data_IF_286500908215
#
_entry.id   IF_286500908215
#
_cell.length_a   1.000
_cell.length_b   1.000
_cell.length_c   1.000
_cell.angle_alpha   90.00
_cell.angle_beta   90.00
_cell.angle_gamma   90.00
#
_symmetry.space_group_name_H-M   'P 1'
#
loop_
_entity.id
_entity.type
_entity.pdbx_description
1 polymer ?
#
# COMPACT_ATOMS: atom_id res chain seq x y z
N UNK A 1 -0.25 0.54 -6.77
CA UNK A 1 -0.39 -0.09 -5.05
C UNK A 1 0.85 -0.96 -5.09
N UNK A 2 1.58 -0.47 -4.17
CA UNK A 2 2.12 -1.59 -3.07
C UNK A 2 2.38 -0.98 -1.47
N UNK A 3 2.05 0.20 -1.03
CA UNK A 3 2.36 0.81 0.37
C UNK A 3 1.85 0.19 1.65
N UNK A 4 0.60 -0.59 1.77
CA UNK A 4 0.14 -1.57 2.70
C UNK A 4 0.80 -2.92 2.91
N UNK A 5 0.80 -3.61 1.65
CA UNK A 5 1.29 -4.43 1.57
C UNK A 5 3.20 -4.33 1.48
N UNK A 6 3.99 -3.79 2.03
CA UNK A 6 5.08 -3.83 2.33
C UNK A 6 5.30 -3.97 3.47
N UNK A 7 4.62 -2.93 5.06
CA UNK A 7 4.65 -3.87 6.14
C UNK A 7 4.04 -4.90 6.61
N UNK A 8 3.30 -5.36 5.31
CA UNK A 8 2.94 -6.84 5.61
C UNK A 8 3.59 -7.90 4.79
N UNK A 9 4.43 -7.39 4.37
CA UNK A 9 4.79 -8.50 3.56
C UNK A 9 6.41 -9.18 4.12
N UNK A 10 6.71 -8.25 4.96
CA UNK A 10 8.07 -8.71 6.27
C UNK A 10 7.09 -9.78 6.72
N UNK A 11 5.70 -9.65 7.19
CA UNK A 11 4.73 -10.50 7.98
C UNK A 11 4.15 -11.36 6.75
N UNK A 12 4.04 -11.84 5.95
CA UNK A 12 3.21 -12.73 4.88
C UNK A 12 4.04 -12.89 3.73
N UNK A 13 4.96 -13.52 4.25
CA UNK A 13 5.95 -14.74 2.99
C UNK A 13 4.64 -15.43 2.03
N UNK A 14 3.58 -15.90 2.66
CA UNK A 14 2.93 -16.75 1.95
C UNK A 14 1.33 -16.17 1.78
N UNK A 15 0.78 -16.23 2.44
CA UNK A 15 -0.61 -16.53 2.94
C UNK A 15 -2.02 -15.22 2.94
N UNK A 16 -3.41 -15.27 3.18
CA UNK A 16 -4.50 -14.81 2.55
C UNK A 16 -5.40 -14.58 3.55
N UNK A 17 -6.74 -14.10 3.63
CA UNK A 17 -7.03 -12.85 4.78
C UNK A 17 -8.46 -13.12 5.26
N UNK A 18 -9.12 -12.63 6.34
CA UNK A 18 -10.23 -12.04 6.69
C UNK A 18 -10.66 -11.21 8.05
N UNK A 19 -11.29 -10.49 8.28
CA UNK A 19 -12.41 -9.96 8.89
C UNK A 19 -12.46 -9.63 10.76
N UNK A 20 -12.16 -8.50 11.14
CA UNK A 20 -13.43 -7.60 11.49
C UNK A 20 -13.26 -8.46 13.45
N UNK A 21 -13.03 -6.93 14.40
CA UNK A 21 -13.26 -6.59 15.99
C UNK A 21 -14.60 -6.67 16.82
N UNK A 22 -14.34 -6.84 18.40
CA UNK A 22 -15.27 -6.31 19.16
C UNK A 22 -14.44 -5.81 20.40
N UNK A 23 -14.91 -4.57 21.13
CA UNK A 23 -14.27 -4.02 22.27
C UNK A 23 -14.98 -3.96 23.86
N UNK A 24 -13.73 -3.98 24.52
CA UNK A 24 -14.44 -3.57 25.73
C UNK A 24 -13.94 -2.64 26.41
N UNK A 25 -14.05 -1.57 27.02
CA UNK A 25 -13.11 -0.52 27.95
C UNK A 25 -12.51 -0.38 29.44
N UNK A 26 -11.55 -0.55 30.41
CA UNK A 26 -11.71 0.10 31.29
C UNK A 26 -10.57 1.03 31.67
N UNK A 27 -11.18 1.63 33.55
CA UNK A 27 -10.38 3.60 33.29
C UNK A 27 -9.20 3.33 34.18
N UNK A 28 -8.63 4.94 34.23
CA UNK A 28 -7.21 4.93 34.45
C UNK A 28 -6.73 5.34 35.95
N UNK A 29 -5.33 5.80 35.71
CA UNK A 29 -4.33 6.44 36.74
C UNK A 29 -3.71 7.17 36.42
N UNK A 30 -3.16 7.48 37.07
CA UNK A 30 -2.19 9.62 37.01
C UNK A 30 -1.19 9.64 37.26
N UNK A 31 -0.09 10.49 37.21
CA UNK A 31 1.02 10.12 36.45
C UNK A 31 1.90 11.25 37.54
N UNK A 32 3.91 10.94 37.29
CA UNK A 32 5.13 11.54 37.23
C UNK A 32 5.20 11.97 36.56
N UNK A 33 6.52 12.99 36.11
CA UNK A 33 7.25 13.89 35.64
C UNK A 33 8.33 13.82 35.17
N UNK A 34 8.15 14.55 33.98
CA UNK A 34 9.68 14.76 32.74
C UNK A 34 11.12 15.12 33.61
N UNK A 35 12.35 14.65 32.91
CA UNK A 35 12.71 15.57 31.95
C UNK A 35 13.41 14.26 30.81
N UNK A 36 13.83 15.24 29.46
CA UNK A 36 14.18 16.92 28.66
C UNK A 36 15.15 16.67 28.28
N UNK A 37 15.69 16.61 26.38
CA UNK A 37 17.27 16.69 26.12
C UNK A 37 16.77 16.99 24.46
N UNK A 38 17.94 17.59 24.09
CA UNK A 38 18.20 18.54 22.88
C UNK A 38 17.94 17.63 21.87
N UNK A 39 17.09 17.70 20.46
CA UNK A 39 17.61 16.88 19.49
C UNK A 39 18.69 17.62 18.40
N UNK A 40 19.29 17.06 17.72
CA UNK A 40 20.53 17.37 16.98
C UNK A 40 19.84 17.11 15.36
N UNK A 41 20.32 17.92 14.63
CA UNK A 41 19.41 17.59 12.81
C UNK A 41 19.97 16.97 12.29
N UNK A 42 19.62 15.37 11.90
CA UNK A 42 20.59 14.69 11.05
C UNK A 42 19.68 15.13 9.61
N UNK A 43 20.95 15.31 8.58
CA UNK A 43 20.88 15.24 7.37
C UNK A 43 21.01 13.71 6.69
N UNK A 44 20.53 13.92 5.27
CA UNK A 44 19.88 12.47 4.57
C UNK A 44 21.34 12.36 3.96
N UNK A 45 21.51 10.91 3.98
CA UNK A 45 23.29 10.66 3.74
C UNK A 45 23.04 10.88 1.74
N UNK A 46 23.71 11.91 1.47
CA UNK A 46 24.57 11.34 0.05
C UNK A 46 25.37 10.42 -0.59
N UNK A 47 25.75 9.56 0.13
CA UNK A 47 26.27 8.74 -0.03
C UNK A 47 25.54 7.72 -1.27
N UNK A 48 26.29 7.15 -2.18
CA UNK A 48 26.34 5.89 -3.13
C UNK A 48 25.84 4.85 -2.07
N UNK A 49 24.22 4.56 -2.32
CA UNK A 49 23.72 4.02 -1.26
C UNK A 49 23.96 2.26 -1.73
N UNK A 50 24.92 1.75 -0.48
CA UNK A 50 24.96 0.27 -0.59
C UNK A 50 23.65 -0.56 -0.41
N UNK A 51 22.61 -0.23 -0.43
CA UNK A 51 21.43 -0.74 -0.68
C UNK A 51 21.54 -1.57 -1.82
N UNK A 52 21.55 -0.45 -2.71
CA UNK A 52 22.21 -0.46 -4.31
C UNK A 52 22.79 -1.61 -4.79
N UNK A 53 23.39 -2.14 -4.16
CA UNK A 53 24.12 -3.22 -4.42
C UNK A 53 24.03 -4.62 -4.59
N UNK A 54 22.79 -5.00 -3.47
CA UNK A 54 22.40 -6.19 -3.35
C UNK A 54 20.98 -5.84 -4.71
N UNK A 55 20.19 -4.84 -5.08
CA UNK A 55 19.19 -4.75 -5.70
C UNK A 55 19.44 -3.61 -6.66
N UNK A 56 19.61 -3.21 -7.84
CA UNK A 56 19.75 -2.59 -8.78
C UNK A 56 18.73 -2.60 -9.61
N UNK A 57 18.12 -1.56 -9.46
CA UNK A 57 16.68 -1.40 -10.17
C UNK A 57 15.83 -1.43 -9.39
N UNK A 58 15.81 -1.59 -8.80
CA UNK A 58 14.43 -2.49 -7.31
C UNK A 58 14.23 -0.22 -7.18
N UNK A 59 12.63 -0.12 -7.79
CA UNK A 59 11.63 0.81 -7.28
C UNK A 59 11.37 1.17 -6.07
N UNK A 60 11.58 -0.35 -4.80
CA UNK A 60 11.50 -0.03 -3.65
C UNK A 60 12.24 -0.79 -2.92
N UNK A 61 12.36 -0.37 -1.50
CA UNK A 61 13.02 -1.78 -0.40
C UNK A 61 12.96 -1.61 0.75
N UNK A 62 13.73 -2.19 1.66
CA UNK A 62 12.85 -2.27 3.19
C UNK A 62 14.35 -2.95 3.49
N UNK A 63 15.22 -2.91 4.96
CA UNK A 63 16.15 -3.28 5.43
C UNK A 63 15.74 -3.04 7.19
N UNK A 64 15.43 -4.47 7.47
CA UNK A 64 15.14 -4.28 8.93
C UNK A 64 15.97 -5.67 9.99
N UNK A 65 16.67 -4.62 10.48
CA UNK A 65 17.76 -5.57 11.80
C UNK A 65 16.78 -5.91 13.03
N UNK A 66 16.09 -7.38 12.67
CA UNK A 66 15.70 -7.77 13.60
C UNK A 66 15.82 -8.08 14.65
N UNK A 67 17.19 -8.23 14.46
CA UNK A 67 18.20 -8.44 15.89
C UNK A 67 18.18 -7.36 16.61
N UNK A 68 18.52 -6.12 16.33
CA UNK A 68 18.22 -4.67 17.39
C UNK A 68 16.80 -4.45 18.08
N UNK A 69 15.99 -4.85 17.00
CA UNK A 69 14.33 -4.75 16.83
C UNK A 69 14.15 -5.58 18.23
N UNK A 70 14.57 -6.55 18.30
CA UNK A 70 14.34 -7.94 19.43
C UNK A 70 14.93 -7.38 20.77
N UNK A 71 16.29 -6.65 20.57
CA UNK A 71 16.43 -6.05 21.75
C UNK A 71 16.47 -4.77 22.19
N UNK A 72 15.31 -4.49 22.00
CA UNK A 72 14.28 -2.71 22.31
C UNK A 72 13.39 -3.10 23.11
N UNK A 73 13.61 -2.54 24.15
CA UNK A 73 11.67 -2.78 25.32
C UNK A 73 10.66 -3.32 24.49
N UNK A 74 10.36 -2.21 23.58
CA UNK A 74 9.04 -1.95 23.11
C UNK A 74 8.49 -3.21 22.13
N UNK A 75 9.79 -4.02 21.80
CA UNK A 75 9.29 -4.98 20.95
C UNK A 75 8.74 -6.23 22.05
N UNK A 76 9.27 -6.81 23.16
CA UNK A 76 8.66 -7.30 23.96
C UNK A 76 7.32 -6.82 24.36
N UNK A 77 7.36 -5.92 24.79
CA UNK A 77 5.82 -5.76 25.22
C UNK A 77 4.60 -5.29 23.93
N UNK A 78 5.11 -5.21 22.49
CA UNK A 78 4.54 -5.40 21.49
C UNK A 78 4.19 -6.62 21.20
N UNK A 79 5.28 -7.74 21.70
CA UNK A 79 4.31 -9.47 21.28
C UNK A 79 3.81 -9.66 22.53
N UNK A 80 3.76 -9.20 23.33
CA UNK A 80 2.96 -9.65 24.94
C UNK A 80 1.47 -8.50 23.92
N UNK A 81 1.55 -7.59 23.80
CA UNK A 81 0.02 -7.08 23.47
C UNK A 81 -0.29 -7.90 22.09
N UNK A 82 0.19 -8.18 20.82
CA UNK A 82 -0.18 -9.14 20.13
C UNK A 82 -1.03 -10.62 20.87
N UNK A 83 -0.39 -10.95 21.43
CA UNK A 83 -0.63 -12.34 22.02
C UNK A 83 -2.25 -12.08 23.27
N UNK A 84 -1.96 -10.95 23.67
CA UNK A 84 -3.23 -10.30 24.56
C UNK A 84 -4.09 -10.03 23.55
N UNK A 85 -4.42 -9.29 22.77
CA UNK A 85 -5.49 -8.97 21.87
C UNK A 85 -6.07 -9.91 20.82
N UNK A 86 -5.74 -11.36 20.87
CA UNK A 86 -5.84 -12.33 20.22
C UNK A 86 -5.92 -11.99 18.59
N UNK A 87 -4.86 -11.49 18.62
CA UNK A 87 -3.98 -11.15 17.52
C UNK A 87 -3.07 -12.59 16.82
N UNK A 88 -4.14 -13.54 17.05
CA UNK A 88 -3.47 -14.94 16.59
C UNK A 88 -3.21 -14.58 15.45
N UNK A 89 -2.09 -14.69 14.77
CA UNK A 89 -1.03 -14.46 14.10
C UNK A 89 -1.55 -15.01 12.36
N UNK A 90 -1.09 -14.24 11.45
CA UNK A 90 -1.24 -15.04 9.89
C UNK A 90 0.18 -16.06 9.92
N UNK A 91 1.03 -16.22 10.94
CA UNK A 91 2.01 -17.22 11.71
C UNK A 91 2.17 -18.31 11.97
N UNK A 92 0.59 -18.66 12.44
CA UNK A 92 0.31 -20.16 13.14
C UNK A 92 1.17 -21.15 12.45
N UNK A 93 1.03 -21.37 11.23
CA UNK A 93 1.56 -22.43 10.52
C UNK A 93 3.42 -22.68 10.59
N UNK A 94 4.17 -21.63 10.87
CA UNK A 94 5.69 -21.20 11.24
C UNK A 94 5.59 -21.83 12.84
N UNK A 95 5.29 -21.24 13.75
CA UNK A 95 5.21 -21.55 15.04
C UNK A 95 4.34 -23.08 15.43
N UNK A 96 3.45 -23.44 14.88
CA UNK A 96 3.39 -24.62 15.14
C UNK A 96 3.27 -25.58 14.38
N UNK A 97 3.68 -25.62 13.05
CA UNK A 97 4.75 -27.09 12.30
C UNK A 97 5.75 -27.10 12.29
N UNK A 98 6.53 -25.63 12.97
CA UNK A 98 8.16 -25.93 12.27
C UNK A 98 8.87 -25.45 14.06
N UNK A 99 8.09 -25.34 15.21
CA UNK A 99 8.50 -24.53 16.24
C UNK A 99 9.70 -23.48 15.98
N UNK A 100 9.29 -22.72 15.23
CA UNK A 100 10.25 -21.31 14.97
C UNK A 100 9.48 -20.61 14.79
N UNK A 101 9.82 -19.15 15.89
CA UNK A 101 8.97 -17.95 15.75
C UNK A 101 10.05 -17.53 14.41
N UNK A 102 9.18 -16.49 13.65
CA UNK A 102 10.07 -16.17 12.36
C UNK A 102 10.85 -14.98 12.66
N UNK A 103 10.77 -14.16 14.00
CA UNK A 103 11.10 -12.79 14.77
C UNK A 103 12.34 -13.50 15.37
N UNK A 104 12.48 -14.99 15.72
CA UNK A 104 13.92 -15.21 16.87
C UNK A 104 14.74 -15.96 15.41
N UNK A 105 14.28 -16.36 14.22
CA UNK A 105 14.30 -17.26 13.25
C UNK A 105 15.87 -16.06 12.52
N UNK A 106 15.11 -14.84 12.59
CA UNK A 106 15.64 -13.68 11.46
C UNK A 106 16.82 -12.98 12.38
N UNK A 107 17.77 -12.55 11.40
CA UNK A 107 18.41 -11.37 12.29
C UNK A 107 18.58 -10.00 11.52
N UNK A 108 19.10 -10.09 10.51
CA UNK A 108 18.63 -9.23 9.39
C UNK A 108 17.47 -9.36 8.34
N UNK A 109 17.01 -8.78 8.12
CA UNK A 109 15.67 -8.69 6.87
C UNK A 109 15.93 -7.80 5.70
N UNK A 110 16.17 -8.15 4.37
CA UNK A 110 16.35 -7.23 3.38
C UNK A 110 15.02 -7.44 2.46
N UNK A 111 13.77 -6.80 1.75
CA UNK A 111 12.91 -6.68 0.93
C UNK A 111 13.05 -5.98 -0.15
N UNK A 112 12.73 -6.56 -1.27
CA UNK A 112 12.48 -5.24 -2.49
C UNK A 112 11.71 -5.72 -3.53
N UNK A 113 11.22 -4.51 -4.11
CA UNK A 113 10.12 -4.99 -4.60
C UNK A 113 10.73 -4.07 -6.69
N UNK A 114 10.98 -5.38 -7.15
CA UNK A 114 10.91 -4.74 -8.62
C UNK A 114 10.28 -6.04 -9.05
N UNK A 115 10.18 -6.06 -10.70
CA UNK A 115 9.91 -7.30 -11.51
C UNK A 115 9.63 -8.75 -11.03
N UNK A 116 10.58 -9.14 -9.86
CA UNK A 116 11.11 -10.68 -9.38
C UNK A 116 10.99 -10.11 -8.21
N UNK A 117 10.74 -9.41 -7.31
CA UNK A 117 10.91 -9.93 -6.03
C UNK A 117 11.71 -10.49 -4.84
N UNK A 118 12.64 -9.95 -4.89
CA UNK A 118 14.07 -10.40 -3.67
C UNK A 118 13.59 -10.22 -1.83
N UNK A 119 13.68 -11.47 -1.23
CA UNK A 119 14.19 -10.95 -0.12
C UNK A 119 15.28 -12.14 0.72
N UNK A 120 16.05 -11.16 1.04
CA UNK A 120 17.72 -11.28 1.95
C UNK A 120 17.52 -11.89 3.28
N UNK A 121 18.05 -12.51 4.15
CA UNK A 121 17.48 -12.99 5.47
C UNK A 121 18.69 -13.84 6.14
N UNK A 122 19.52 -12.95 6.91
CA UNK A 122 20.24 -13.15 8.00
C UNK A 122 19.62 -14.58 9.05
N UNK A 123 19.89 -15.44 8.91
CA UNK A 123 19.49 -16.39 10.24
C UNK A 123 19.84 -16.23 11.21
N UNK A 124 19.39 -16.49 12.61
CA UNK A 124 20.05 -16.47 13.74
C UNK A 124 20.02 -18.34 14.34
N UNK A 125 19.38 -19.16 13.24
CA UNK A 125 18.96 -20.53 13.11
C UNK A 125 19.66 -21.44 12.10
N UNK A 126 19.99 -22.34 12.14
CA UNK A 126 20.27 -23.43 11.24
C UNK A 126 19.81 -22.96 10.16
N UNK A 127 20.23 -22.81 8.82
CA UNK A 127 19.26 -22.66 7.55
C UNK A 127 18.77 -23.66 7.09
N UNK A 128 19.28 -25.28 7.41
CA UNK A 128 18.88 -26.11 6.90
C UNK A 128 17.17 -26.73 8.09
N UNK A 129 17.07 -25.82 8.79
CA UNK A 129 15.64 -25.73 9.85
C UNK A 129 14.66 -25.34 8.51
N UNK A 130 15.24 -23.55 8.94
CA UNK A 130 14.35 -22.87 7.88
C UNK A 130 13.54 -23.65 6.61
N UNK A 131 14.58 -24.35 5.28
CA UNK A 131 14.64 -24.85 4.31
C UNK A 131 13.77 -26.12 4.47
N UNK A 132 13.89 -26.84 5.55
CA UNK A 132 13.19 -27.79 5.71
C UNK A 132 11.28 -27.74 6.51
N UNK A 133 11.82 -26.23 6.65
CA UNK A 133 10.30 -25.30 6.97
C UNK A 133 9.11 -25.12 6.35
N UNK A 134 10.25 -24.63 5.10
CA UNK A 134 9.17 -23.99 3.80
C UNK A 134 9.09 -25.29 3.54
N UNK A 135 10.06 -26.47 3.20
CA UNK A 135 9.36 -27.38 2.20
C UNK A 135 8.15 -27.99 2.71
N UNK A 136 7.55 -28.05 4.14
CA UNK A 136 6.09 -28.50 4.38
C UNK A 136 5.02 -27.17 4.35
N UNK A 137 5.49 -26.25 5.18
CA UNK A 137 4.46 -25.22 4.61
C UNK A 137 4.03 -24.55 3.53
N UNK A 138 5.15 -23.97 2.29
CA UNK A 138 5.06 -23.34 1.02
C UNK A 138 4.97 -25.01 0.28
N UNK A 139 5.01 -26.16 0.45
CA UNK A 139 5.30 -27.03 -0.28
C UNK A 139 6.38 -26.84 -1.43
N UNK A 140 6.99 -26.85 -1.28
CA UNK A 140 8.25 -26.47 -1.79
C UNK A 140 9.33 -27.91 -1.62
N UNK A 141 9.53 -28.20 -2.82
CA UNK A 141 10.34 -29.09 -3.16
C UNK A 141 12.01 -29.00 -3.16
N UNK A 142 12.67 -29.84 -2.32
CA UNK A 142 14.07 -29.92 -2.11
C UNK A 142 14.77 -30.05 -3.94
N UNK A 143 15.53 -29.24 -3.95
CA UNK A 143 16.34 -29.04 -4.99
C UNK A 143 17.59 -28.36 -5.03
N UNK A 144 18.29 -28.49 -5.78
CA UNK A 144 19.57 -27.68 -5.86
C UNK A 144 20.14 -26.64 -6.76
N UNK A 145 20.11 -24.97 -6.26
CA UNK A 145 20.36 -24.28 -6.94
C UNK A 145 21.77 -23.37 -7.12
N UNK A 146 22.21 -23.84 -8.46
CA UNK A 146 23.85 -23.11 -8.81
C UNK A 146 24.93 -24.02 -7.56
N UNK A 147 24.54 -25.63 -7.28
CA UNK A 147 25.10 -26.25 -6.85
C UNK A 147 25.22 -25.68 -4.74
N UNK A 148 23.91 -24.77 -4.55
CA UNK A 148 23.54 -24.57 -3.25
C UNK A 148 22.23 -25.44 -3.12
N UNK A 149 21.95 -25.86 -1.84
CA UNK A 149 21.11 -26.85 -1.13
C UNK A 149 19.77 -25.43 -1.41
N UNK A 150 18.68 -25.70 -1.83
CA UNK A 150 17.39 -25.05 -2.42
C UNK A 150 16.00 -25.70 -2.20
N UNK A 151 15.47 -24.65 -2.38
CA UNK A 151 13.56 -25.18 -1.92
C UNK A 151 12.86 -24.84 -3.49
N UNK A 152 13.04 -25.31 -4.46
CA UNK A 152 11.56 -24.76 -5.26
C UNK A 152 10.67 -24.87 -5.29
N UNK A 153 9.78 -23.73 -5.92
CA UNK A 153 8.28 -23.27 -5.86
C UNK A 153 7.65 -23.78 -7.33
N UNK A 154 6.24 -23.82 -6.99
CA UNK A 154 5.55 -24.10 -8.28
C UNK A 154 5.29 -22.88 -9.00
N UNK A 155 5.83 -21.75 -8.58
CA UNK A 155 5.42 -20.81 -9.33
C UNK A 155 7.39 -19.80 -9.66
N UNK A 156 8.00 -21.31 -10.05
CA UNK A 156 9.20 -20.87 -10.45
C UNK A 156 10.39 -19.71 -9.31
N UNK A 157 9.86 -19.90 -8.43
CA UNK A 157 10.86 -19.35 -7.20
C UNK A 157 11.71 -20.12 -6.90
N UNK A 158 12.64 -19.58 -5.94
CA UNK A 158 13.75 -20.75 -5.13
C UNK A 158 14.17 -19.82 -3.83
N UNK A 159 14.31 -20.54 -2.77
CA UNK A 159 14.95 -20.33 -2.17
C UNK A 159 15.77 -21.05 -1.80
N UNK A 160 17.19 -19.86 -1.19
CA UNK A 160 18.40 -20.69 -1.37
C UNK A 160 19.13 -20.29 -0.28
N UNK A 161 19.33 -21.25 0.32
CA UNK A 161 20.72 -20.67 1.55
C UNK A 161 22.14 -20.93 0.99
N UNK A 162 22.97 -19.57 1.43
CA UNK A 162 24.67 -19.41 1.16
C UNK A 162 25.24 -19.22 2.26
N UNK A 163 25.46 -20.01 3.58
CA UNK A 163 26.34 -20.01 4.66
C UNK A 163 25.81 -19.30 5.75
N UNK A 164 23.76 -19.11 5.81
CA UNK A 164 23.03 -18.21 6.96
C UNK A 164 22.88 -16.77 6.36
N UNK A 165 22.72 -17.08 4.56
CA UNK A 165 22.13 -16.03 4.15
C UNK A 165 21.49 -16.46 3.44
N UNK A 166 19.90 -16.44 3.73
CA UNK A 166 18.76 -17.06 2.94
C UNK A 166 18.42 -15.86 1.69
N UNK A 167 18.63 -16.36 0.98
CA UNK A 167 17.74 -15.55 -0.76
C UNK A 167 16.40 -16.36 -1.15
N UNK A 168 15.45 -15.84 -1.23
CA UNK A 168 14.08 -15.93 -1.85
C UNK A 168 13.60 -15.03 -3.10
N UNK A 169 13.24 -15.80 -3.74
CA UNK A 169 12.72 -14.83 -4.90
C UNK A 169 12.45 -15.44 -6.47
N UNK A 170 12.48 -15.13 -7.75
CA UNK A 170 12.19 -15.66 -8.74
C UNK A 170 14.14 -15.81 -9.31
N UNK A 171 14.21 -17.05 -10.01
CA UNK A 171 15.21 -17.51 -10.25
C UNK A 171 16.75 -16.62 -10.84
N UNK A 172 16.27 -16.03 -11.72
CA UNK A 172 17.45 -14.79 -12.11
C UNK A 172 17.85 -13.54 -11.02
N UNK A 173 16.87 -13.31 -10.38
CA UNK A 173 17.06 -12.31 -9.06
C UNK A 173 17.71 -13.21 -8.15
N UNK A 174 17.63 -14.41 -7.72
CA UNK A 174 18.25 -15.15 -6.83
C UNK A 174 19.90 -15.12 -7.42
N UNK A 175 20.08 -15.62 -8.16
CA UNK A 175 21.14 -16.05 -9.41
C UNK A 175 22.20 -14.37 -9.57
N UNK A 176 21.21 -13.43 -10.01
CA UNK A 176 21.97 -12.13 -9.91
C UNK A 176 23.15 -11.63 -8.90
N UNK A 177 22.34 -11.87 -6.88
CA UNK A 177 22.74 -12.20 -5.97
C UNK A 177 24.39 -12.64 -5.63
N UNK A 178 23.28 -14.47 -6.30
CA UNK A 178 24.62 -14.94 -6.08
C UNK A 178 25.71 -15.04 -6.61
N UNK A 179 25.83 -14.68 -8.09
CA UNK A 179 26.86 -14.02 -8.54
C UNK A 179 27.66 -12.93 -8.71
N UNK A 180 27.48 -11.73 -7.82
CA UNK A 180 28.16 -10.99 -7.25
C UNK A 180 28.89 -11.55 -6.32
N UNK A 181 27.98 -12.22 -5.38
CA UNK A 181 28.75 -12.16 -4.07
C UNK A 181 28.09 -11.06 -3.34
N UNK A 182 27.87 -11.63 -1.93
CA UNK A 182 27.83 -10.97 -0.59
C UNK A 182 29.84 -10.54 -0.32
N UNK A 183 29.95 -10.05 0.03
CA UNK A 183 30.90 -9.43 0.29
C UNK A 183 31.13 -10.43 2.10
N UNK A 184 31.52 -11.14 2.39
CA UNK A 184 31.71 -12.01 3.96
C UNK A 184 31.40 -11.00 5.22
N UNK A 185 30.40 -10.57 5.45
CA UNK A 185 30.37 -10.00 6.69
C UNK A 185 30.45 -8.61 6.98
N UNK A 186 29.53 -7.73 5.90
CA UNK A 186 29.24 -6.84 5.74
C UNK A 186 28.38 -6.33 5.33
N UNK A 187 27.18 -6.93 5.58
CA UNK A 187 25.39 -6.63 4.60
C UNK A 187 25.17 -5.26 5.62
N UNK A 188 25.31 -5.62 7.13
CA UNK A 188 24.49 -4.63 7.79
C UNK A 188 25.72 -3.12 8.06
N UNK A 189 27.12 -3.78 7.98
CA UNK A 189 28.03 -2.61 7.66
C UNK A 189 27.61 -1.46 6.40
N UNK A 190 27.35 -2.16 5.22
CA UNK A 190 26.85 -1.19 4.01
C UNK A 190 25.59 -1.09 3.91
N UNK A 191 24.66 -1.49 4.50
CA UNK A 191 23.26 -0.94 4.57
C UNK A 191 22.92 -0.19 6.33
N UNK A 192 23.93 0.85 6.68
CA UNK A 192 23.77 2.15 6.50
C UNK A 192 22.94 2.49 7.67
N UNK A 193 22.20 1.40 8.85
CA UNK A 193 21.21 1.74 10.01
C UNK A 193 22.55 2.62 10.84
N UNK A 194 22.15 3.78 11.43
CA UNK A 194 22.27 4.78 12.38
C UNK A 194 22.14 3.95 13.19
N UNK A 195 23.06 3.72 14.68
CA UNK A 195 23.20 3.03 15.55
C UNK A 195 21.68 2.51 16.81
N UNK A 196 20.82 3.56 16.68
CA UNK A 196 19.59 4.12 16.87
C UNK A 196 18.59 3.19 16.25
N UNK A 197 18.94 3.06 14.92
CA UNK A 197 17.98 2.45 13.78
C UNK A 197 17.87 0.93 13.62
N UNK A 198 16.67 0.36 13.77
CA UNK A 198 16.47 -0.51 13.16
C UNK A 198 15.63 -0.95 11.90
N UNK A 199 14.91 0.14 11.53
CA UNK A 199 14.54 -0.07 10.25
C UNK A 199 14.40 0.89 9.47
N UNK A 200 14.93 1.00 8.24
CA UNK A 200 15.00 1.81 6.65
C UNK A 200 14.20 0.97 5.59
N UNK A 201 13.31 2.11 5.02
CA UNK A 201 12.21 1.72 3.90
C UNK A 201 12.87 3.02 3.14
N UNK A 202 12.79 2.79 1.86
CA UNK A 202 12.25 3.37 0.69
C UNK A 202 11.88 3.01 -0.40
N UNK A 203 11.31 3.83 -1.35
CA UNK A 203 11.07 3.89 -2.69
C UNK A 203 10.73 4.86 -3.87
N UNK A 204 10.64 4.81 -4.74
CA UNK A 204 10.49 5.64 -5.79
C UNK A 204 9.03 4.97 -7.14
N UNK A 205 7.92 5.53 -6.12
CA UNK A 205 6.63 5.09 -6.76
C UNK A 205 6.51 5.39 -8.12
N UNK A 206 5.90 4.29 -9.14
CA UNK A 206 6.00 4.80 -10.45
C UNK A 206 4.49 5.48 -11.10
N UNK A 207 3.59 5.90 -9.92
CA UNK A 207 2.19 6.38 -9.78
C UNK A 207 2.38 7.02 -8.69
N UNK A 208 1.68 7.99 -8.97
CA UNK A 208 1.13 8.87 -8.18
C UNK A 208 1.99 10.51 -8.13
N UNK A 209 1.96 11.11 -6.88
CA UNK A 209 2.49 12.44 -6.76
C UNK A 209 3.98 12.57 -5.86
N UNK A 210 4.56 11.58 -5.65
CA UNK A 210 5.46 11.09 -5.06
C UNK A 210 6.47 10.61 -5.77
N UNK A 211 7.80 11.76 -5.91
CA UNK A 211 9.03 10.65 -6.56
C UNK A 211 9.80 9.93 -5.62
N UNK A 212 9.77 10.09 -5.02
CA UNK A 212 10.35 9.46 -3.61
C UNK A 212 9.94 9.08 -2.05
N UNK A 213 10.12 8.29 -1.55
CA UNK A 213 9.74 8.33 -0.10
C UNK A 213 10.62 7.11 0.44
N UNK A 214 10.68 7.86 1.99
CA UNK A 214 11.71 7.18 3.15
C UNK A 214 11.08 7.24 4.25
N UNK A 215 11.32 5.77 5.18
CA UNK A 215 10.86 5.61 6.43
C UNK A 215 12.04 5.01 7.39
N UNK A 216 12.35 6.18 8.52
CA UNK A 216 13.43 5.17 9.28
C UNK A 216 12.91 5.02 11.07
N UNK A 217 12.97 3.86 11.26
CA UNK A 217 12.45 3.30 12.12
C UNK A 217 13.51 2.97 13.13
N UNK A 218 13.37 3.87 15.14
CA UNK A 218 14.17 4.06 16.02
C UNK A 218 13.61 3.48 17.01
N UNK A 219 14.48 2.39 17.93
CA UNK A 219 13.90 2.18 19.35
C UNK A 219 15.09 2.47 20.72
N UNK A 220 14.43 2.80 21.59
CA UNK A 220 15.20 3.00 22.93
C UNK A 220 14.33 2.86 23.88
N UNK A 221 15.08 2.96 25.30
CA UNK A 221 13.85 2.14 26.39
C UNK A 221 13.39 3.24 26.60
N UNK A 222 12.90 4.66 26.60
CA UNK A 222 11.66 5.82 26.74
C UNK A 222 11.22 6.50 25.51
N UNK A 223 11.75 5.90 24.12
CA UNK A 223 11.66 6.89 22.94
C UNK A 223 11.39 5.65 21.49
N UNK A 224 10.54 5.76 21.20
CA UNK A 224 10.34 4.80 19.64
C UNK A 224 10.23 6.65 18.77
N UNK A 225 11.11 6.26 17.56
CA UNK A 225 10.33 7.03 16.65
C UNK A 225 10.14 6.58 15.43
N UNK A 226 8.96 7.18 14.48
CA UNK A 226 9.09 6.82 12.95
C UNK A 226 9.19 7.90 12.33
N UNK A 227 10.05 8.31 11.45
CA UNK A 227 10.47 9.35 10.62
C UNK A 227 10.21 8.91 9.00
N UNK A 228 9.16 9.52 9.04
CA UNK A 228 8.80 8.95 7.29
C UNK A 228 8.98 10.49 6.45
N UNK A 229 9.67 10.33 5.37
CA UNK A 229 9.92 11.54 4.40
C UNK A 229 9.60 11.01 3.13
N UNK A 230 8.45 12.39 2.15
CA UNK A 230 7.92 12.35 1.08
C UNK A 230 8.55 13.22 0.11
N UNK A 231 9.41 12.78 -1.30
CA UNK A 231 9.52 14.17 -1.78
C UNK A 231 8.25 14.32 -2.86
N UNK A 232 7.60 15.14 -3.20
CA UNK A 232 6.35 15.69 -3.96
C UNK A 232 6.73 16.36 -5.07
N UNK A 233 8.26 16.63 -5.36
CA UNK A 233 8.96 17.29 -6.50
C UNK A 233 8.77 18.99 -6.82
N UNK A 234 7.67 19.78 -5.64
CA UNK A 234 7.28 20.20 -5.81
C UNK A 234 7.02 21.42 -4.35
N UNK A 235 7.67 22.43 -3.77
CA UNK A 235 7.36 23.19 -2.25
C UNK A 235 5.84 23.46 -2.07
N UNK A 236 5.10 23.44 -3.68
CA UNK A 236 3.22 23.76 -3.39
C UNK A 236 2.63 22.10 -3.51
N UNK A 237 3.08 21.68 -3.97
CA UNK A 237 2.64 20.37 -4.10
C UNK A 237 3.01 20.04 -2.44
N UNK A 238 4.15 19.64 -1.96
CA UNK A 238 4.63 19.46 -0.36
C UNK A 238 3.58 20.51 0.96
N UNK A 239 3.46 21.44 0.50
CA UNK A 239 2.60 22.33 1.05
C UNK A 239 1.42 21.58 1.15
N UNK A 240 0.49 21.75 0.16
CA UNK A 240 -1.25 21.08 0.06
C UNK A 240 -1.21 19.62 0.59
N UNK A 241 0.00 19.24 0.48
CA UNK A 241 -0.40 17.54 1.09
C UNK A 241 -0.30 17.81 2.19
N UNK A 242 0.96 18.32 3.07
CA UNK A 242 0.81 18.37 4.29
C UNK A 242 -1.03 19.16 5.31
N UNK A 243 -0.77 19.74 4.09
CA UNK A 243 -2.39 20.81 4.83
C UNK A 243 -3.69 19.36 5.10
N UNK A 244 -3.40 19.15 3.84
CA UNK A 244 -4.79 17.71 3.78
C UNK A 244 -4.37 16.75 4.88
N UNK A 245 -2.99 16.87 5.20
CA UNK A 245 -2.72 15.72 6.36
C UNK A 245 -2.72 15.69 7.84
N UNK A 246 -2.72 17.12 7.77
CA UNK A 246 -2.90 17.76 8.96
C UNK A 246 -4.75 17.73 9.20
N UNK A 247 -5.82 18.62 8.18
CA UNK A 247 -7.04 18.46 8.37
C UNK A 247 -7.33 16.48 8.65
N UNK A 248 -6.70 15.70 7.87
CA UNK A 248 -7.02 14.53 8.08
C UNK A 248 -6.73 14.18 9.25
N UNK A 249 -5.67 14.53 10.08
CA UNK A 249 -5.56 13.86 11.81
C UNK A 249 -6.03 15.05 12.49
N UNK A 250 -6.87 16.15 12.42
CA UNK A 250 -7.75 17.08 12.98
C UNK A 250 -9.25 16.46 12.93
N UNK A 251 -9.94 16.17 11.71
CA UNK A 251 -10.64 15.12 11.88
C UNK A 251 -10.42 13.74 12.45
N UNK A 252 -9.15 12.83 12.61
CA UNK A 252 -9.33 11.61 13.45
C UNK A 252 -9.39 11.85 14.54
N UNK A 253 -8.82 13.40 15.04
CA UNK A 253 -9.16 13.15 16.60
C UNK A 253 -10.27 13.17 17.27
N UNK A 254 -11.24 13.77 16.18
CA UNK A 254 -13.11 13.99 16.47
C UNK A 254 -13.62 12.48 16.64
N UNK A 255 -13.75 11.97 17.76
CA UNK A 255 -14.56 10.70 18.40
C UNK A 255 -13.78 9.92 18.48
N UNK A 256 -12.16 9.39 18.61
CA UNK A 256 -11.39 8.66 19.17
C UNK A 256 -11.30 8.71 20.65
N UNK A 257 -11.06 7.51 21.33
CA UNK A 257 -10.51 7.67 22.65
C UNK A 257 -9.26 8.28 23.11
N UNK A 258 -9.00 9.03 23.84
CA UNK A 258 -7.82 9.86 24.55
C UNK A 258 -6.88 8.98 24.22
N UNK A 259 -6.36 7.92 24.65
CA UNK A 259 -5.10 7.45 23.99
C UNK A 259 -4.50 7.25 22.48
N UNK A 260 -5.71 7.30 21.81
CA UNK A 260 -5.41 7.50 20.35
C UNK A 260 -5.21 9.09 20.10
N UNK A 261 -5.71 10.28 20.37
CA UNK A 261 -5.10 11.33 20.86
C UNK A 261 -4.09 11.74 20.88
N UNK A 262 -3.38 11.06 22.26
CA UNK A 262 -2.12 11.22 22.72
C UNK A 262 -1.11 10.68 21.53
N UNK A 263 -1.45 9.83 20.64
CA UNK A 263 -0.82 9.18 19.89
C UNK A 263 -1.01 9.80 18.38
N UNK A 264 -1.71 10.33 18.37
CA UNK A 264 -2.38 11.47 16.88
C UNK A 264 -1.15 13.04 17.47
N UNK A 265 -1.24 13.40 18.56
CA UNK A 265 -0.42 14.45 18.70
C UNK A 265 1.22 14.06 19.06
N UNK A 266 1.65 13.05 18.84
CA UNK A 266 2.73 12.83 18.95
C UNK A 266 3.44 12.54 17.67
N UNK A 267 2.42 12.67 16.56
CA UNK A 267 2.58 13.13 15.28
C UNK A 267 3.11 14.00 14.64
N UNK A 268 4.17 14.87 14.60
CA UNK A 268 4.81 15.94 14.07
C UNK A 268 4.76 15.94 12.38
N UNK A 269 4.23 16.74 11.66
CA UNK A 269 4.15 17.19 10.44
C UNK A 269 5.10 18.51 9.84
N UNK A 270 5.83 18.79 9.00
CA UNK A 270 6.38 19.55 8.28
C UNK A 270 6.88 19.67 6.85
N UNK A 271 7.11 20.54 6.68
CA UNK A 271 7.33 20.70 4.98
C UNK A 271 9.18 21.44 4.69
N UNK A 272 9.83 20.75 4.29
CA UNK A 272 11.55 20.79 3.85
C UNK A 272 11.52 21.00 2.15
N UNK A 273 11.17 21.97 1.61
CA UNK A 273 10.96 22.47 0.40
C UNK A 273 10.18 21.39 -0.43
N UNK A 274 10.65 20.69 -1.01
CA UNK A 274 9.41 19.73 -1.82
C UNK A 274 9.30 18.67 -0.77
N UNK A 275 9.73 18.22 -0.18
CA UNK A 275 9.54 17.10 0.99
C UNK A 275 8.53 17.11 1.78
N UNK A 276 7.66 16.53 2.89
CA UNK A 276 6.50 16.87 3.78
C UNK A 276 7.66 15.76 3.89
N UNK A 277 7.75 15.92 5.52
CA UNK A 277 8.02 15.06 6.74
C UNK A 277 7.04 14.99 7.93
N UNK A 278 6.97 13.13 8.01
CA UNK A 278 6.09 13.36 9.17
C UNK A 278 6.80 12.05 10.35
N UNK A 279 7.08 12.81 11.17
CA UNK A 279 7.38 12.48 12.34
C UNK A 279 6.74 11.95 13.41
N UNK A 280 6.74 10.27 14.01
CA UNK A 280 5.97 9.89 15.20
C UNK A 280 7.14 9.94 16.24
N UNK A 281 6.87 10.47 17.56
CA UNK A 281 7.54 10.47 18.53
C UNK A 281 6.83 9.85 19.98
N UNK A 282 7.43 8.60 20.33
CA UNK A 282 6.53 7.69 21.26
C UNK A 282 7.17 7.72 22.39
N UNK A 283 6.91 9.06 23.19
CA UNK A 283 7.48 8.35 25.08
C UNK A 283 6.85 8.03 25.89
N UNK A 284 7.43 7.01 26.28
CA UNK A 284 6.70 6.59 27.80
C UNK A 284 7.66 5.24 28.12
N UNK A 285 6.87 4.56 28.95
CA UNK A 285 7.44 3.03 29.14
C UNK A 285 7.40 2.15 27.96
N UNK A 286 7.73 0.75 27.84
CA UNK A 286 7.93 -0.03 26.64
C UNK A 286 6.24 -0.31 26.33
N UNK A 287 5.24 -0.31 27.25
CA UNK A 287 3.96 -0.64 27.45
C UNK A 287 3.36 0.53 26.41
N UNK A 288 3.51 1.88 26.73
CA UNK A 288 3.03 3.19 26.53
C UNK A 288 3.60 2.96 24.76
N UNK A 289 4.97 3.11 24.28
CA UNK A 289 5.01 2.68 23.55
C UNK A 289 4.67 1.36 22.39
N UNK A 290 4.38 0.96 22.57
CA UNK A 290 4.01 -0.78 21.81
C UNK A 290 2.19 -0.17 21.81
N UNK A 291 1.72 0.34 23.11
CA UNK A 291 0.15 0.88 22.75
C UNK A 291 0.07 1.96 22.01
N UNK A 292 1.00 3.16 21.38
CA UNK A 292 0.86 3.89 20.89
C UNK A 292 0.95 3.58 19.13
N UNK A 293 2.21 2.74 18.86
CA UNK A 293 2.62 1.79 17.70
C UNK A 293 1.46 1.15 17.31
N UNK A 294 0.50 0.36 17.78
CA UNK A 294 -0.33 -0.40 17.47
C UNK A 294 -1.35 0.53 16.87
N UNK A 295 -1.88 1.44 17.88
CA UNK A 295 -2.60 2.57 17.41
C UNK A 295 -2.18 3.25 16.25
N UNK A 296 -0.94 3.66 16.04
CA UNK A 296 -0.69 4.22 14.89
C UNK A 296 -0.91 3.36 13.43
N UNK A 297 -0.38 1.85 13.58
CA UNK A 297 -0.72 0.91 12.92
C UNK A 297 -2.10 0.79 12.37
N UNK A 298 -2.88 0.34 13.57
CA UNK A 298 -4.64 0.90 13.03
C UNK A 298 -4.72 1.77 12.00
N UNK A 299 -4.45 2.72 12.15
CA UNK A 299 -4.85 3.95 11.59
C UNK A 299 -4.07 4.47 10.11
N UNK A 300 -3.09 3.85 10.32
CA UNK A 300 -2.17 4.03 8.83
C UNK A 300 -2.50 2.84 8.07
N UNK A 301 -3.42 1.89 8.73
CA UNK A 301 -3.96 0.83 7.73
C UNK A 301 -5.33 1.19 6.86
N UNK A 302 -6.05 2.04 7.93
CA UNK A 302 -7.50 2.57 7.46
C UNK A 302 -7.00 3.63 6.79
N UNK A 303 -6.55 4.97 6.84
CA UNK A 303 -6.08 6.11 5.79
C UNK A 303 -5.62 5.00 4.76
N UNK A 304 -4.22 4.09 4.52
CA UNK A 304 -4.07 3.86 3.09
C UNK A 304 -4.88 3.37 2.64
N UNK A 305 -6.07 2.24 3.00
CA UNK A 305 -7.04 1.37 2.81
C UNK A 305 -8.04 2.92 2.22
N UNK A 306 -8.29 3.68 2.50
CA UNK A 306 -9.69 4.72 2.24
C UNK A 306 -8.79 5.59 0.94
N UNK A 307 -7.30 6.30 0.74
CA UNK A 307 -6.55 6.57 -0.04
C UNK A 307 -6.64 5.49 -1.24
N UNK A 308 -6.54 4.37 -0.97
CA UNK A 308 -6.27 3.27 -2.47
C UNK A 308 -7.51 3.38 -2.79
N UNK A 309 -8.66 3.51 -2.02
CA UNK A 309 -9.97 3.72 -2.55
C UNK A 309 -10.37 4.99 -3.05
N UNK A 310 -10.45 6.24 -3.12
CA UNK A 310 -10.29 7.22 -3.08
C UNK A 310 -9.18 7.11 -4.74
N UNK A 311 -8.47 6.67 -4.50
CA UNK A 311 -7.56 6.64 -5.76
C UNK A 311 -8.48 5.36 -6.94
N UNK A 312 -8.58 4.57 -6.71
CA UNK A 312 -9.83 3.81 -7.28
C UNK A 312 -10.76 4.93 -8.12
N UNK A 313 -11.41 5.53 -7.29
CA UNK A 313 -12.81 6.03 -7.65
C UNK A 313 -12.55 7.60 -8.69
N UNK A 314 -11.41 8.01 -8.89
CA UNK A 314 -11.11 9.11 -9.92
C UNK A 314 -11.51 8.51 -11.05
N UNK A 315 -11.07 7.22 -10.99
CA UNK A 315 -11.07 6.52 -12.18
C UNK A 315 -12.64 6.68 -12.95
N UNK A 316 -13.54 6.17 -12.09
CA UNK A 316 -14.95 6.21 -12.18
C UNK A 316 -15.15 7.78 -12.22
N UNK A 317 -15.17 8.97 -12.09
CA UNK A 317 -15.49 10.22 -11.73
C UNK A 317 -15.03 11.33 -13.01
N UNK A 318 -13.56 10.28 -13.41
CA UNK A 318 -13.20 11.14 -14.62
C UNK A 318 -14.19 10.23 -16.40
N UNK A 319 -13.66 9.17 -16.34
CA UNK A 319 -14.35 8.52 -17.42
C UNK A 319 -16.30 8.69 -17.58
N UNK A 320 -16.92 8.80 -16.37
CA UNK A 320 -18.09 9.02 -16.94
C UNK A 320 -18.35 10.40 -16.97
N UNK A 321 -17.88 11.66 -16.96
CA UNK A 321 -17.87 12.73 -17.50
C UNK A 321 -16.79 13.05 -18.52
N UNK A 322 -16.04 12.09 -18.99
CA UNK A 322 -15.47 12.07 -20.36
C UNK A 322 -16.44 11.29 -21.50
N UNK A 323 -17.35 10.29 -21.30
CA UNK A 323 -18.35 9.62 -21.66
C UNK A 323 -19.58 10.82 -22.05
N UNK A 324 -19.69 11.62 -20.79
CA UNK A 324 -20.79 12.51 -20.94
C UNK A 324 -20.18 13.67 -21.86
N UNK A 325 -19.08 14.00 -21.94
CA UNK A 325 -18.78 15.27 -22.93
C UNK A 325 -18.60 14.57 -23.99
N UNK A 326 -18.71 13.58 -24.44
CA UNK A 326 -18.34 12.99 -25.73
C UNK A 326 -20.33 12.84 -26.19
N UNK A 327 -20.94 12.43 -25.35
CA UNK A 327 -22.03 12.78 -25.69
C UNK A 327 -23.19 14.41 -25.82
N UNK A 328 -22.46 14.82 -25.46
CA UNK A 328 -22.70 16.28 -25.91
C UNK A 328 -22.23 16.69 -27.20
N UNK A 329 -20.79 16.04 -27.51
CA UNK A 329 -20.06 16.78 -28.91
C UNK A 329 -20.60 16.00 -29.94
N UNK A 330 -21.09 14.96 -29.72
CA UNK A 330 -21.96 14.01 -30.62
C UNK A 330 -23.35 14.69 -30.72
N UNK A 331 -24.06 15.64 -29.59
CA UNK A 331 -25.06 16.24 -30.23
C UNK A 331 -25.38 17.66 -30.30
N UNK A 332 -24.06 18.41 -30.19
CA UNK A 332 -23.51 19.61 -31.58
C UNK A 332 -23.23 19.27 -32.68
N UNK A 333 -22.79 18.16 -32.88
CA UNK A 333 -22.55 17.84 -34.57
C UNK A 333 -24.05 17.01 -34.99
N UNK A 334 -24.85 17.29 -34.39
CA UNK A 334 -26.00 16.51 -34.78
C UNK A 334 -26.86 18.33 -35.18
N UNK A 335 -26.74 19.34 -34.11
CA UNK A 335 -27.07 20.26 -34.29
C UNK A 335 -26.70 21.58 -35.49
N UNK A 336 -24.98 21.25 -35.64
CA UNK A 336 -24.61 21.47 -36.56
C UNK A 336 -24.51 21.32 -38.42
N UNK A 337 -25.65 19.92 -38.04
CA UNK A 337 -25.61 19.71 -39.18
C UNK A 337 -27.55 19.40 -39.56
N UNK A 338 -28.34 20.33 -39.23
CA UNK A 338 -29.30 20.46 -38.71
C UNK A 338 -30.39 19.47 -38.46
N UNK A 339 -29.44 18.73 -37.67
CA UNK A 339 -30.54 17.46 -37.39
C UNK A 339 -31.34 17.29 -35.67
N UNK A 340 -32.76 16.87 -35.54
CA UNK A 340 -33.32 16.80 -34.17
C UNK A 340 -32.58 16.16 -32.87
N UNK A 341 -31.76 17.08 -32.34
CA UNK A 341 -30.99 16.58 -30.87
C UNK A 341 -31.48 15.35 -30.31
N UNK A 342 -30.73 14.20 -30.75
CA UNK A 342 -31.42 12.85 -29.99
C UNK A 342 -29.90 12.01 -29.38
N UNK A 343 -30.14 11.64 -28.11
CA UNK A 343 -28.97 10.74 -28.14
C UNK A 343 -28.48 9.32 -28.35
N UNK A 344 -27.66 8.98 -28.91
CA UNK A 344 -27.61 7.45 -29.78
C UNK A 344 -28.19 6.37 -28.46
N UNK A 345 -28.35 5.17 -29.25
CA UNK A 345 -29.22 4.43 -28.43
C UNK A 345 -28.40 3.79 -26.99
N UNK A 346 -29.05 2.75 -26.03
CA UNK A 346 -28.36 2.50 -25.20
C UNK A 346 -27.17 1.62 -25.54
N UNK A 347 -26.24 2.11 -24.83
CA UNK A 347 -24.94 1.00 -24.95
C UNK A 347 -25.07 -0.10 -23.67
N UNK A 348 -24.71 -1.43 -24.30
CA UNK A 348 -24.28 -2.52 -22.79
C UNK A 348 -23.29 -2.22 -22.39
N UNK A 349 -23.23 -2.65 -21.05
CA UNK A 349 -22.62 -2.51 -20.26
C UNK A 349 -20.60 -2.96 -20.64
N UNK A 350 -19.65 -2.46 -20.08
CA UNK A 350 -18.08 -2.34 -20.94
C UNK A 350 -17.21 -2.38 -19.32
N UNK A 351 -16.88 -3.49 -18.89
CA UNK A 351 -16.67 -4.89 -19.22
C UNK A 351 -18.36 -5.51 -18.59
N UNK A 352 -18.63 -6.44 -19.34
CA UNK A 352 -19.97 -7.19 -18.88
C UNK A 352 -20.46 -7.45 -17.19
N UNK A 353 -19.45 -7.99 -16.68
CA UNK A 353 -19.27 -7.69 -15.24
C UNK A 353 -18.94 -6.83 -14.38
N UNK A 354 -19.19 -6.94 -13.44
CA UNK A 354 -18.67 -5.61 -12.40
C UNK A 354 -17.25 -5.95 -12.25
N UNK A 355 -15.90 -5.61 -12.00
CA UNK A 355 -15.01 -5.90 -11.58
C UNK A 355 -14.86 -5.77 -9.83
N UNK A 356 -14.30 -6.84 -9.51
CA UNK A 356 -14.42 -7.10 -8.17
C UNK A 356 -12.85 -7.23 -7.25
N UNK A 357 -12.63 -5.82 -6.63
CA UNK A 357 -10.86 -5.59 -6.52
C UNK A 357 -10.18 -5.78 -7.26
N UNK A 358 -10.25 -6.15 -8.74
CA UNK A 358 -9.22 -6.17 -9.34
C UNK A 358 -9.25 -5.48 -10.77
N UNK A 359 -8.30 -5.07 -11.30
CA UNK A 359 -8.49 -4.72 -12.57
C UNK A 359 -9.16 -5.63 -13.47
N UNK A 360 -9.92 -5.27 -14.58
CA UNK A 360 -10.26 -5.63 -15.80
C UNK A 360 -9.62 -5.13 -16.61
N UNK A 361 -9.01 -5.90 -18.10
CA UNK A 361 -8.85 -5.23 -19.27
C UNK A 361 -9.51 -5.78 -20.23
N UNK A 362 -9.94 -4.87 -20.89
CA UNK A 362 -11.19 -5.00 -22.06
C UNK A 362 -10.09 -4.96 -23.63
N UNK A 363 -11.08 -5.37 -24.49
CA UNK A 363 -10.73 -5.83 -25.43
C UNK A 363 -11.30 -4.51 -26.45
N UNK A 364 -10.36 -3.51 -27.56
CA UNK A 364 -10.58 -2.66 -28.25
C UNK A 364 -11.88 -3.44 -29.03
N UNK A 365 -12.57 -4.13 -29.71
CA UNK A 365 -14.02 -5.20 -29.69
C UNK A 365 -14.78 -4.61 -29.07
N UNK A 366 -14.87 -4.50 -27.31
CA UNK A 366 -15.42 -4.25 -26.38
C UNK A 366 -16.40 -2.76 -26.74
N UNK A 367 -15.57 -1.95 -27.32
CA UNK A 367 -16.25 -0.63 -27.37
C UNK A 367 -16.37 -0.09 -29.03
N UNK A 368 -16.91 -1.46 -29.80
CA UNK A 368 -17.39 -1.26 -30.87
C UNK A 368 -18.72 -0.83 -30.96
N UNK A 369 -19.77 -0.70 -30.06
CA UNK A 369 -20.81 -0.52 -29.93
C UNK A 369 -20.82 0.82 -30.86
N UNK A 370 -21.88 1.17 -31.91
CA UNK A 370 -22.16 2.60 -31.93
C UNK A 370 -22.53 3.69 -31.18
N UNK A 371 -22.93 3.06 -29.76
CA UNK A 371 -23.14 4.35 -28.87
C UNK A 371 -21.65 4.79 -28.27
N UNK A 372 -20.79 3.68 -27.79
CA UNK A 372 -19.24 3.97 -27.51
C UNK A 372 -18.93 5.18 -28.55
N UNK A 373 -18.96 4.42 -29.77
CA UNK A 373 -18.41 5.79 -31.14
C UNK A 373 -18.79 6.69 -30.87
N UNK A 374 -20.19 6.95 -30.97
CA UNK A 374 -21.03 8.37 -30.59
C UNK A 374 -20.31 8.99 -29.82
N UNK A 375 -20.34 8.48 -28.36
CA UNK A 375 -19.45 9.05 -26.89
C UNK A 375 -18.12 9.46 -27.32
N UNK A 376 -17.58 8.91 -28.64
CA UNK A 376 -16.35 8.98 -28.73
C UNK A 376 -14.88 8.19 -27.85
N UNK A 377 -15.41 7.19 -27.06
CA UNK A 377 -15.14 6.44 -26.03
C UNK A 377 -14.88 4.92 -26.39
N UNK A 378 -13.52 5.09 -25.46
CA UNK A 378 -13.09 3.60 -24.88
C UNK A 378 -11.75 3.30 -24.26
N UNK A 379 -11.55 2.63 -23.25
CA UNK A 379 -10.42 1.96 -22.62
C UNK A 379 -9.70 1.21 -23.08
N UNK A 380 -8.13 1.78 -23.12
CA UNK A 380 -7.09 0.44 -23.53
C UNK A 380 -6.44 0.11 -22.42
N UNK A 381 -6.53 0.75 -21.18
CA UNK A 381 -6.24 0.18 -19.80
C UNK A 381 -6.69 -0.74 -19.39
N UNK A 382 -6.28 -1.58 -18.00
CA UNK A 382 -6.85 -2.55 -16.87
C UNK A 382 -7.76 -1.32 -15.65
N UNK A 383 -9.17 -1.82 -16.18
CA UNK A 383 -10.38 -0.81 -15.39
C UNK A 383 -10.40 -1.11 -13.96
N UNK A 384 -11.11 -0.58 -13.01
CA UNK A 384 -11.63 -0.89 -11.77
C UNK A 384 -13.05 -1.06 -12.37
N UNK A 385 -14.05 -0.36 -12.90
CA UNK A 385 -15.10 -0.38 -13.46
C UNK A 385 -15.58 -0.71 -14.36
N UNK A 386 -16.92 -1.20 -14.70
CA UNK A 386 -17.91 -1.45 -15.62
C UNK A 386 -18.99 -0.06 -16.20
N UNK A 387 -18.61 0.55 -17.67
CA UNK A 387 -19.13 1.92 -18.09
C UNK A 387 -20.63 0.92 -18.31
N UNK A 388 -21.86 1.95 -18.64
CA UNK A 388 -22.77 1.87 -18.89
C UNK A 388 -23.56 3.18 -19.63
N UNK A 389 -24.18 3.20 -20.79
CA UNK A 389 -25.27 4.43 -21.23
C UNK A 389 -26.38 3.91 -21.22
N UNK A 390 -27.04 4.74 -20.07
CA UNK A 390 -29.07 4.14 -20.72
C UNK A 390 -29.84 5.07 -20.71
N UNK A 391 -29.98 5.51 -22.08
CA UNK A 391 -30.56 6.39 -23.16
C UNK A 391 -32.34 5.60 -22.86
N UNK A 392 -33.07 6.90 -22.76
CA UNK A 392 -34.58 7.09 -22.93
C UNK A 392 -35.32 6.73 -24.17
N UNK A 393 -36.51 5.71 -24.03
CA UNK A 393 -37.21 5.64 -25.54
C UNK A 393 -37.01 6.94 -26.32
N UNK A 394 -37.12 7.74 -25.92
CA UNK A 394 -37.35 9.18 -26.51
C UNK A 394 -36.40 9.91 -27.54
N UNK A 395 -35.20 9.39 -26.98
CA UNK A 395 -33.37 10.07 -26.99
C UNK A 395 -33.66 11.38 -26.69
N UNK A 396 -34.31 11.83 -25.67
CA UNK A 396 -34.05 12.77 -25.22
C UNK A 396 -33.62 13.27 -23.65
N UNK A 397 -33.18 12.11 -22.96
CA UNK A 397 -32.25 11.99 -21.77
C UNK A 397 -31.51 10.61 -22.26
N UNK A 398 -30.57 11.03 -21.69
CA UNK A 398 -29.65 9.78 -21.47
C UNK A 398 -28.76 9.64 -19.92
N UNK A 399 -28.35 8.79 -19.78
CA UNK A 399 -27.44 8.52 -17.94
C UNK A 399 -26.30 7.44 -18.12
N UNK A 400 -25.29 7.94 -17.92
CA UNK A 400 -23.64 7.08 -18.08
C UNK A 400 -23.53 6.87 -16.48
N UNK A 401 -23.41 5.87 -16.57
CA UNK A 401 -23.08 4.91 -15.27
C UNK A 401 -21.53 4.55 -15.10
N UNK A 402 -21.23 4.22 -14.15
CA UNK A 402 -20.39 3.59 -13.67
C UNK A 402 -20.21 2.77 -12.52
N UNK A 403 -19.65 1.30 -12.55
CA UNK A 403 -20.26 0.50 -11.32
C UNK A 403 -18.53 -0.39 -10.89
N UNK A 404 -18.65 -0.17 -9.74
CA UNK A 404 -17.19 -0.91 -9.42
C UNK A 404 -17.39 -1.59 -7.73
N UNK A 405 -17.13 -3.11 -7.95
CA UNK A 405 -16.94 -3.77 -6.48
C UNK A 405 -15.53 -3.46 -6.12
N UNK A 406 -15.23 -2.42 -4.97
CA UNK A 406 -13.75 -2.14 -5.35
C UNK A 406 -12.90 -3.04 -3.80
N UNK A 407 -13.10 -3.55 -3.34
CA UNK A 407 -13.09 -4.82 -2.07
C UNK A 407 -12.85 -6.02 -2.05
N UNK A 408 -14.25 -6.35 -3.20
CA UNK A 408 -14.38 -7.76 -3.57
C UNK A 408 -16.09 -8.59 -2.71
N UNK A 409 -16.44 -7.24 -1.80
CA UNK A 409 -17.58 -7.98 -0.89
C UNK A 409 -18.93 -8.28 -1.47
N UNK A 410 -19.01 -7.77 -2.67
CA UNK A 410 -20.25 -7.69 -3.75
C UNK A 410 -21.47 -6.66 -3.46
N UNK A 411 -20.93 -5.56 -2.75
CA UNK A 411 -21.16 -4.53 -3.10
C UNK A 411 -20.99 -3.28 -4.15
N UNK A 412 -21.76 -2.31 -4.89
CA UNK A 412 -20.47 -1.94 -5.62
C UNK A 412 -21.09 -0.35 -5.54
N UNK A 413 -20.19 0.40 -5.46
CA UNK A 413 -19.75 1.98 -6.02
C UNK A 413 -20.86 1.89 -6.99
N UNK A 414 -21.43 3.19 -7.45
CA UNK A 414 -22.11 3.36 -8.34
C UNK A 414 -21.93 5.28 -8.66
N UNK A 415 -21.48 5.05 -9.62
CA UNK A 415 -21.20 6.81 -10.00
C UNK A 415 -22.05 6.95 -11.92
N UNK A 416 -23.18 8.30 -11.42
CA UNK A 416 -24.25 8.60 -12.44
C UNK A 416 -24.11 10.04 -13.12
N UNK A 417 -24.23 10.34 -13.79
CA UNK A 417 -24.17 11.67 -14.95
C UNK A 417 -25.34 11.19 -15.62
N UNK A 418 -26.58 11.92 -15.42
CA UNK A 418 -27.48 12.16 -16.16
C UNK A 418 -27.68 13.71 -16.96
N UNK A 419 -28.10 13.32 -18.13
CA UNK A 419 -28.47 14.23 -19.32
C UNK A 419 -29.50 14.89 -20.18
N UNK A 420 -30.19 15.74 -20.44
CA UNK A 420 -31.41 15.69 -20.72
C UNK A 420 -31.19 16.96 -21.56
N UNK A 421 -32.23 17.20 -23.18
CA UNK A 421 -32.02 17.98 -24.19
C UNK A 421 -33.71 18.45 -23.94
N UNK A 422 -33.39 19.81 -23.64
CA UNK A 422 -34.29 21.04 -23.17
C UNK A 422 -35.47 20.74 -24.67
N UNK A 423 -36.46 21.40 -24.51
CA UNK A 423 -37.76 21.70 -25.00
C UNK A 423 -36.84 23.06 -26.10
N UNK A 424 -35.72 23.92 -25.62
CA UNK A 424 -35.01 24.63 -26.17
C UNK A 424 -34.19 24.40 -27.14
N UNK A 425 -33.71 23.12 -27.13
CA UNK A 425 -32.75 22.27 -27.60
C UNK A 425 -31.32 22.52 -26.97
N UNK A 426 -31.05 23.21 -25.97
CA UNK A 426 -30.26 22.91 -24.95
C UNK A 426 -29.53 22.13 -24.44
N UNK A 427 -28.52 21.14 -24.14
CA UNK A 427 -27.93 19.88 -23.82
C UNK A 427 -27.95 20.46 -22.28
N UNK A 428 -28.79 19.92 -21.31
CA UNK A 428 -28.18 20.08 -19.49
C UNK A 428 -27.69 18.86 -19.54
N UNK A 429 -26.40 19.04 -18.43
CA UNK A 429 -25.77 17.53 -17.57
C UNK A 429 -25.70 17.84 -16.47
N UNK A 430 -26.37 17.23 -16.01
CA UNK A 430 -26.21 16.97 -14.14
C UNK A 430 -24.97 16.64 -13.56
N UNK A 431 -24.94 17.16 -12.02
CA UNK A 431 -23.87 17.26 -11.51
C UNK A 431 -23.64 15.59 -11.53
N UNK A 432 -22.66 14.79 -11.52
CA UNK A 432 -21.93 13.60 -10.82
C UNK A 432 -22.60 13.18 -9.34
N UNK A 433 -23.27 12.21 -9.70
CA UNK A 433 -24.30 11.31 -8.29
C UNK A 433 -23.18 10.16 -8.03
N UNK A 434 -22.86 9.89 -6.67
CA UNK A 434 -21.94 8.88 -5.87
C UNK A 434 -23.08 8.14 -4.86
N UNK A 435 -22.88 6.72 -5.33
CA UNK A 435 -23.22 6.15 -4.06
C UNK A 435 -22.64 5.21 -3.86
N UNK A 436 -22.35 4.75 -2.93
CA UNK A 436 -21.35 3.72 -1.60
C UNK A 436 -19.96 4.08 -2.56
N UNK A 437 -19.14 5.47 -2.26
CA UNK A 437 -18.15 5.51 -3.31
C UNK A 437 -16.84 4.73 -2.95
N UNK A 438 -16.69 4.19 -1.53
CA UNK A 438 -15.86 3.88 -0.85
C UNK A 438 -15.58 2.42 -0.62
N UNK A 439 -17.03 1.80 -0.57
CA UNK A 439 -16.93 0.36 -1.78
C UNK A 439 -16.04 -0.18 -2.89
#
# INVERSE_FOLDING_TARGET
MPWCSLFLLAWVLVATPACTPSSHRIAPLAPAASPGGSSTTSGAPRGTDPLLFLLPGASMGMHLDASRLRSAPVFASMIAWMKLTGAKEHLPPFEEQCGLSPWEAVNDLVVSEDKHRLVAATLAIPADRVLRCLERIAKGKPSTFEGLQAVAFDDGKVCVDRGGLLLYGAQEAVRGVLRRGPEKGKLAEHLGLAPDAFLIAWGEPTDGPFRSASAVGRAAPTLFSLDFRADLGTAETARQAAVKVDEGLARAREGVPAGVVKTLESLKLSVEGSTVVAKLELRGSAEDQAAGIGTAAALGVVAVRRYLAQSKTSEARYEVQAIARGLQSYLDGQLANGRALRFPPSAPRVPASIPKGIRVQTAPSDWEHPTWKAALFSISEPQYYSYEIITAPDRKSARVKAYGDLDGDGRSSTFEVQMEVTRTGEVLIHSLQETDPLE
#
